data_IF_041651733539
#
_entry.id   IF_041651733539
#
_cell.length_a   1.000
_cell.length_b   1.000
_cell.length_c   1.000
_cell.angle_alpha   90.00
_cell.angle_beta   90.00
_cell.angle_gamma   90.00
#
_symmetry.space_group_name_H-M   'P 1'
#
loop_
_entity.id
_entity.type
_entity.pdbx_description
1 polymer ?
2 polymer ?
3 polymer ?
4 non-polymer ?
5 non-polymer ?
6 non-polymer ?
7 water ?
#
loop_
_entity_poly.entity_id
_entity_poly.type
_entity_poly.pdbx_seq_one_letter_code
_entity_poly.pdbx_strand_id
1 'polydeoxyribonucleotide' '(DG)(DG)(DG)(DG)(DT)(DG)(DT)(DG)(DG)(DT)(DA)(DG)' ?
2 'polydeoxyribonucleotide' '(DC)(DA)(DT)(DC)(DG)(DC)(DT)(DA)(DC)(DC)(DA)(DC)(DA)(DC)(DC)(DC)(DC)' ?
#
# COMPACT_ATOMS: atom_id res chain seq x y z
N UNK C 3 6.22 8.83 -26.93
CA UNK C 3 6.26 7.48 -26.34
C UNK C 3 7.70 7.03 -26.12
N UNK C 4 7.92 6.37 -24.97
CA UNK C 4 9.25 6.06 -24.47
C UNK C 4 9.33 4.55 -24.25
N UNK C 5 10.15 3.87 -25.05
CA UNK C 5 10.29 2.42 -24.92
C UNK C 5 11.33 2.08 -23.85
N UNK C 6 11.33 0.82 -23.43
CA UNK C 6 12.20 0.39 -22.32
C UNK C 6 13.69 0.50 -22.62
N UNK C 7 14.07 0.54 -23.90
CA UNK C 7 15.48 0.72 -24.23
C UNK C 7 15.86 2.19 -24.36
N UNK C 8 14.93 3.09 -24.09
CA UNK C 8 15.25 4.50 -24.12
C UNK C 8 15.79 4.95 -22.78
N UNK C 9 16.83 5.79 -22.76
CA UNK C 9 17.35 6.26 -21.47
C UNK C 9 16.32 6.88 -20.55
N UNK C 10 15.23 7.45 -21.09
CA UNK C 10 14.22 8.13 -20.29
C UNK C 10 13.13 7.19 -19.76
N UNK C 11 13.25 5.88 -19.99
CA UNK C 11 12.13 4.98 -19.69
C UNK C 11 11.77 4.98 -18.20
N UNK C 12 12.77 4.81 -17.33
CA UNK C 12 12.49 4.76 -15.89
C UNK C 12 11.83 6.05 -15.41
N UNK C 13 12.33 7.21 -15.86
CA UNK C 13 11.71 8.46 -15.48
C UNK C 13 10.26 8.54 -15.95
N UNK C 14 10.00 8.10 -17.18
CA UNK C 14 8.65 8.17 -17.73
C UNK C 14 7.72 7.21 -17.01
N UNK C 15 8.19 5.98 -16.78
CA UNK C 15 7.35 4.97 -16.17
C UNK C 15 6.97 5.37 -14.75
N UNK C 16 7.96 5.81 -13.96
CA UNK C 16 7.66 6.23 -12.59
C UNK C 16 6.79 7.49 -12.54
N UNK C 17 6.95 8.39 -13.51
CA UNK C 17 6.07 9.56 -13.57
C UNK C 17 4.61 9.17 -13.77
N UNK C 18 4.36 8.08 -14.49
CA UNK C 18 3.00 7.66 -14.81
C UNK C 18 2.44 6.62 -13.85
N UNK C 19 3.31 5.87 -13.15
CA UNK C 19 2.88 4.70 -12.37
C UNK C 19 2.30 5.14 -11.02
N UNK C 20 1.00 4.92 -10.82
CA UNK C 20 0.44 5.29 -9.53
C UNK C 20 0.95 4.40 -8.40
N UNK C 21 1.26 3.15 -8.69
CA UNK C 21 1.80 2.26 -7.67
C UNK C 21 3.20 2.69 -7.24
N UNK C 22 4.03 3.15 -8.18
CA UNK C 22 5.28 3.78 -7.79
C UNK C 22 5.04 4.99 -6.90
N UNK C 23 4.07 5.83 -7.26
CA UNK C 23 3.78 7.02 -6.44
C UNK C 23 3.36 6.62 -5.03
N UNK C 24 2.47 5.64 -4.90
CA UNK C 24 2.04 5.20 -3.57
C UNK C 24 3.23 4.81 -2.72
N UNK C 25 4.15 4.04 -3.30
CA UNK C 25 5.31 3.52 -2.59
C UNK C 25 6.24 4.65 -2.17
N UNK C 26 6.50 5.57 -3.10
CA UNK C 26 7.39 6.68 -2.82
C UNK C 26 6.80 7.61 -1.77
N UNK C 27 5.50 7.89 -1.89
CA UNK C 27 4.85 8.76 -0.90
C UNK C 27 4.91 8.14 0.48
N UNK C 28 4.65 6.83 0.57
CA UNK C 28 4.69 6.16 1.86
C UNK C 28 6.09 6.19 2.45
N UNK C 29 7.10 5.90 1.62
CA UNK C 29 8.48 5.93 2.10
C UNK C 29 8.86 7.31 2.59
N UNK C 30 8.42 8.36 1.89
CA UNK C 30 8.73 9.72 2.32
C UNK C 30 8.06 10.05 3.64
N UNK C 31 6.82 9.59 3.83
CA UNK C 31 6.12 9.87 5.08
C UNK C 31 6.78 9.19 6.25
N UNK C 32 7.31 7.98 6.04
CA UNK C 32 8.02 7.29 7.10
C UNK C 32 9.32 8.01 7.43
N UNK C 33 10.06 8.44 6.41
CA UNK C 33 11.31 9.14 6.66
C UNK C 33 11.04 10.46 7.37
N UNK C 34 9.96 11.15 6.99
CA UNK C 34 9.60 12.38 7.68
C UNK C 34 9.30 12.12 9.15
N UNK C 35 8.56 11.05 9.45
CA UNK C 35 8.27 10.69 10.83
C UNK C 35 9.56 10.50 11.63
N UNK C 36 10.51 9.76 11.06
CA UNK C 36 11.75 9.49 11.77
C UNK C 36 12.57 10.77 11.97
N UNK C 37 12.59 11.64 10.97
CA UNK C 37 13.34 12.89 11.10
C UNK C 37 12.71 13.82 12.12
N UNK C 38 11.38 13.86 12.18
CA UNK C 38 10.70 14.73 13.14
C UNK C 38 10.83 14.21 14.57
N UNK C 39 11.12 12.93 14.76
CA UNK C 39 11.11 12.32 16.08
C UNK C 39 12.50 11.91 16.56
N UNK C 40 13.56 12.37 15.89
CA UNK C 40 14.91 11.86 16.18
C UNK C 40 15.28 12.12 17.64
N UNK C 41 14.85 13.25 18.19
CA UNK C 41 15.13 13.59 19.57
C UNK C 41 13.93 13.40 20.49
N UNK C 42 12.78 13.03 19.94
CA UNK C 42 11.59 12.74 20.72
C UNK C 42 11.49 11.23 20.99
N UNK C 43 10.55 10.87 21.86
CA UNK C 43 10.27 9.44 22.19
C UNK C 43 8.97 9.07 21.49
N UNK C 44 7.87 9.71 21.91
CA UNK C 44 6.50 9.54 21.33
C UNK C 44 6.20 8.08 21.00
N UNK C 45 6.46 7.15 21.93
CA UNK C 45 6.16 5.72 21.67
C UNK C 45 5.10 5.48 22.76
N UNK C 46 4.20 4.56 22.48
CA UNK C 46 3.25 4.10 23.48
C UNK C 46 3.98 3.15 24.43
N UNK C 47 3.68 3.26 25.72
CA UNK C 47 4.28 2.39 26.72
C UNK C 47 3.22 1.47 27.31
N UNK C 48 3.70 0.48 28.09
CA UNK C 48 2.78 -0.49 28.67
C UNK C 48 1.77 0.15 29.62
N UNK C 49 2.11 1.30 30.20
CA UNK C 49 1.22 1.96 31.19
C UNK C 49 0.10 2.75 30.50
N UNK C 50 0.22 2.96 29.20
CA UNK C 50 -0.76 3.78 28.51
C UNK C 50 -1.97 2.97 28.13
N UNK C 51 -3.16 3.50 28.40
CA UNK C 51 -4.40 3.02 27.82
C UNK C 51 -4.75 3.98 26.69
N UNK C 52 -5.05 3.43 25.51
CA UNK C 52 -5.16 4.26 24.32
C UNK C 52 -6.43 3.95 23.53
N UNK C 53 -6.81 4.93 22.72
CA UNK C 53 -7.86 4.79 21.72
C UNK C 53 -7.21 5.03 20.36
N UNK C 54 -7.61 4.22 19.38
CA UNK C 54 -7.12 4.33 18.02
C UNK C 54 -8.19 5.02 17.19
N UNK C 55 -7.79 6.07 16.47
CA UNK C 55 -8.61 6.69 15.44
C UNK C 55 -7.91 6.40 14.12
N UNK C 56 -8.51 5.50 13.35
CA UNK C 56 -7.99 5.12 12.02
C UNK C 56 -8.72 5.97 10.99
N UNK C 57 -7.99 6.89 10.36
CA UNK C 57 -8.59 7.94 9.53
C UNK C 57 -8.12 7.73 8.10
N UNK C 58 -9.05 7.79 7.14
CA UNK C 58 -8.71 7.44 5.76
C UNK C 58 -9.64 8.17 4.79
N UNK C 59 -9.06 8.71 3.71
CA UNK C 59 -9.88 9.42 2.71
C UNK C 59 -10.78 8.43 1.99
N UNK C 60 -12.05 8.79 1.83
CA UNK C 60 -12.95 8.03 0.97
C UNK C 60 -12.52 8.16 -0.49
N UNK C 61 -12.52 7.02 -1.19
CA UNK C 61 -12.13 6.90 -2.60
C UNK C 61 -11.16 8.00 -3.02
N UNK C 62 -9.95 7.94 -2.45
CA UNK C 62 -9.04 9.08 -2.44
C UNK C 62 -8.78 9.67 -3.82
N UNK C 63 -8.22 8.89 -4.75
CA UNK C 63 -7.90 9.45 -6.06
C UNK C 63 -9.17 9.94 -6.77
N UNK C 64 -10.28 9.20 -6.65
CA UNK C 64 -11.51 9.62 -7.33
C UNK C 64 -11.99 10.95 -6.79
N UNK C 65 -11.96 11.13 -5.47
CA UNK C 65 -12.38 12.40 -4.87
C UNK C 65 -11.50 13.53 -5.35
N UNK C 66 -10.18 13.35 -5.24
CA UNK C 66 -9.26 14.45 -5.55
C UNK C 66 -9.28 14.75 -7.05
N UNK C 67 -9.27 13.72 -7.88
CA UNK C 67 -9.29 13.92 -9.32
C UNK C 67 -10.58 14.59 -9.76
N UNK C 68 -11.66 14.35 -9.04
CA UNK C 68 -12.91 15.05 -9.32
C UNK C 68 -12.81 16.52 -8.92
N UNK C 69 -12.37 16.78 -7.69
CA UNK C 69 -12.31 18.17 -7.22
C UNK C 69 -11.38 19.01 -8.07
N UNK C 70 -10.36 18.41 -8.68
CA UNK C 70 -9.35 19.08 -9.49
C UNK C 70 -9.53 18.81 -10.99
N UNK C 71 -10.69 18.33 -11.40
CA UNK C 71 -10.90 17.92 -12.79
C UNK C 71 -10.82 19.11 -13.74
N UNK C 72 -10.42 18.82 -14.97
CA UNK C 72 -10.28 19.85 -16.00
C UNK C 72 -11.66 20.31 -16.47
N UNK C 73 -11.66 21.41 -17.23
CA UNK C 73 -12.92 22.00 -17.67
C UNK C 73 -13.72 21.06 -18.56
N UNK C 74 -13.06 20.13 -19.25
CA UNK C 74 -13.79 19.19 -20.09
C UNK C 74 -14.68 18.26 -19.27
N UNK C 75 -14.47 18.17 -17.96
CA UNK C 75 -15.30 17.41 -17.04
C UNK C 75 -16.10 18.28 -16.09
N UNK C 76 -16.26 19.56 -16.41
CA UNK C 76 -16.88 20.49 -15.46
C UNK C 76 -18.28 20.04 -15.04
N UNK C 77 -19.02 19.42 -15.96
CA UNK C 77 -20.39 19.04 -15.64
C UNK C 77 -20.49 17.70 -14.89
N UNK C 78 -19.38 17.01 -14.70
CA UNK C 78 -19.43 15.72 -14.02
C UNK C 78 -19.99 15.89 -12.61
N UNK C 79 -20.79 14.92 -12.18
CA UNK C 79 -21.52 14.98 -10.91
C UNK C 79 -21.00 13.86 -10.03
N UNK C 80 -20.28 14.23 -8.96
CA UNK C 80 -19.66 13.23 -8.08
C UNK C 80 -20.69 12.41 -7.33
N UNK C 81 -21.87 12.97 -7.08
CA UNK C 81 -22.90 12.26 -6.33
C UNK C 81 -23.75 11.34 -7.19
N UNK C 82 -23.79 11.57 -8.51
CA UNK C 82 -24.68 10.82 -9.38
C UNK C 82 -23.97 10.04 -10.49
N UNK C 83 -22.71 10.35 -10.80
CA UNK C 83 -22.00 9.67 -11.89
C UNK C 83 -21.08 8.59 -11.32
N UNK C 84 -20.98 7.44 -11.98
CA UNK C 84 -19.95 6.44 -11.61
C UNK C 84 -18.63 6.90 -12.18
N UNK C 85 -17.64 7.12 -11.30
CA UNK C 85 -16.38 7.75 -11.66
C UNK C 85 -15.23 6.81 -11.32
N UNK C 86 -14.27 6.72 -12.26
CA UNK C 86 -13.03 6.00 -12.04
C UNK C 86 -11.86 6.91 -12.43
N UNK C 87 -10.70 6.61 -11.86
CA UNK C 87 -9.43 7.24 -12.22
C UNK C 87 -8.55 6.18 -12.88
N UNK C 88 -8.09 6.48 -14.08
CA UNK C 88 -7.33 5.49 -14.88
C UNK C 88 -6.61 6.18 -16.04
N UNK C 89 -5.65 5.49 -16.62
CA UNK C 89 -4.95 5.99 -17.81
C UNK C 89 -5.68 5.68 -19.11
N UNK C 90 -6.34 4.53 -19.17
CA UNK C 90 -6.76 3.98 -20.45
C UNK C 90 -8.24 3.75 -20.57
N UNK C 91 -8.61 2.84 -21.48
CA UNK C 91 -9.99 2.61 -21.85
C UNK C 91 -10.38 1.14 -21.85
N UNK C 92 -9.41 0.26 -21.71
CA UNK C 92 -9.72 -1.18 -21.78
C UNK C 92 -9.06 -1.95 -20.64
N UNK C 93 -7.87 -2.47 -20.86
CA UNK C 93 -7.19 -3.28 -19.84
C UNK C 93 -6.30 -2.41 -18.97
N UNK C 94 -6.92 -1.35 -18.44
CA UNK C 94 -6.22 -0.35 -17.66
C UNK C 94 -6.85 -0.31 -16.27
N UNK C 95 -5.98 -0.29 -15.26
CA UNK C 95 -6.44 -0.40 -13.87
C UNK C 95 -7.26 0.81 -13.46
N UNK C 96 -8.38 0.55 -12.79
CA UNK C 96 -9.11 1.55 -12.04
C UNK C 96 -8.37 1.73 -10.72
N UNK C 97 -7.63 2.84 -10.60
CA UNK C 97 -6.91 3.06 -9.35
C UNK C 97 -7.86 3.35 -8.21
N UNK C 98 -8.89 4.14 -8.49
CA UNK C 98 -9.91 4.48 -7.50
C UNK C 98 -11.24 4.67 -8.22
N UNK C 99 -12.31 4.27 -7.56
CA UNK C 99 -13.67 4.47 -8.09
C UNK C 99 -14.51 5.09 -6.97
N UNK C 100 -15.47 5.93 -7.34
CA UNK C 100 -16.34 6.52 -6.34
C UNK C 100 -17.42 5.53 -5.90
N UNK C 101 -18.22 5.95 -4.91
CA UNK C 101 -19.19 5.03 -4.33
C UNK C 101 -20.39 4.80 -5.24
N UNK C 102 -20.67 5.73 -6.17
CA UNK C 102 -21.66 5.43 -7.21
C UNK C 102 -21.19 4.24 -8.05
N UNK C 103 -19.92 4.26 -8.48
CA UNK C 103 -19.40 3.13 -9.25
C UNK C 103 -19.48 1.85 -8.43
N UNK C 104 -19.16 1.91 -7.14
CA UNK C 104 -19.17 0.71 -6.33
C UNK C 104 -20.57 0.15 -6.13
N UNK C 105 -21.60 0.99 -6.27
CA UNK C 105 -23.00 0.54 -6.19
C UNK C 105 -23.31 -0.51 -7.24
N UNK C 106 -22.54 -0.54 -8.32
CA UNK C 106 -22.71 -1.51 -9.40
C UNK C 106 -21.77 -2.69 -9.27
N UNK C 107 -20.92 -2.71 -8.25
CA UNK C 107 -19.98 -3.79 -8.06
C UNK C 107 -18.56 -3.47 -8.50
N UNK C 108 -18.32 -2.28 -9.04
CA UNK C 108 -16.97 -1.92 -9.45
C UNK C 108 -16.09 -1.75 -8.22
N UNK C 109 -14.83 -2.17 -8.35
CA UNK C 109 -13.87 -2.15 -7.25
C UNK C 109 -12.54 -1.61 -7.74
N UNK C 110 -11.78 -0.98 -6.82
CA UNK C 110 -10.41 -0.58 -7.14
C UNK C 110 -9.63 -1.80 -7.60
N UNK C 111 -8.80 -1.60 -8.63
CA UNK C 111 -7.98 -2.66 -9.17
C UNK C 111 -8.58 -3.37 -10.37
N UNK C 112 -9.89 -3.21 -10.61
CA UNK C 112 -10.50 -3.78 -11.79
C UNK C 112 -9.99 -3.08 -13.04
N UNK C 113 -10.01 -3.80 -14.16
CA UNK C 113 -9.79 -3.16 -15.44
C UNK C 113 -11.06 -2.44 -15.88
N UNK C 114 -10.88 -1.32 -16.60
CA UNK C 114 -12.01 -0.59 -17.15
C UNK C 114 -12.93 -1.51 -17.95
N UNK C 115 -12.35 -2.41 -18.74
CA UNK C 115 -13.15 -3.30 -19.57
C UNK C 115 -14.07 -4.17 -18.73
N UNK C 116 -13.59 -4.66 -17.57
CA UNK C 116 -14.44 -5.43 -16.69
C UNK C 116 -15.52 -4.56 -16.05
N UNK C 117 -15.16 -3.34 -15.63
CA UNK C 117 -16.11 -2.48 -14.91
C UNK C 117 -17.24 -2.02 -15.82
N UNK C 118 -16.92 -1.69 -17.07
CA UNK C 118 -17.94 -1.22 -18.00
C UNK C 118 -19.08 -2.21 -18.14
N UNK C 119 -18.78 -3.51 -18.08
CA UNK C 119 -19.82 -4.52 -18.24
C UNK C 119 -20.79 -4.57 -17.07
N UNK C 120 -20.42 -3.98 -15.94
CA UNK C 120 -21.28 -3.98 -14.76
C UNK C 120 -22.32 -2.87 -14.79
N UNK C 121 -22.29 -2.00 -15.78
CA UNK C 121 -23.23 -0.90 -15.81
C UNK C 121 -24.42 -1.26 -16.68
N UNK C 122 -25.64 -1.01 -16.24
CA UNK C 122 -26.79 -1.19 -17.13
C UNK C 122 -26.74 -0.18 -18.26
N UNK C 123 -27.48 -0.48 -19.33
CA UNK C 123 -27.44 0.37 -20.51
C UNK C 123 -27.93 1.77 -20.18
N UNK C 124 -27.31 2.77 -20.80
CA UNK C 124 -27.62 4.16 -20.54
C UNK C 124 -26.84 4.78 -19.42
N UNK C 125 -26.14 3.99 -18.61
CA UNK C 125 -25.29 4.48 -17.54
C UNK C 125 -23.88 4.51 -18.07
N UNK C 126 -23.28 5.71 -18.11
CA UNK C 126 -21.92 5.86 -18.70
C UNK C 126 -20.86 6.11 -17.63
N UNK C 127 -19.76 5.37 -17.72
CA UNK C 127 -18.63 5.51 -16.81
C UNK C 127 -17.86 6.77 -17.16
N UNK C 128 -17.55 7.57 -16.14
CA UNK C 128 -16.73 8.76 -16.31
C UNK C 128 -15.31 8.42 -15.86
N UNK C 129 -14.34 8.54 -16.77
CA UNK C 129 -12.94 8.21 -16.51
C UNK C 129 -12.15 9.51 -16.39
N UNK C 130 -11.64 9.78 -15.19
CA UNK C 130 -10.85 10.98 -14.96
C UNK C 130 -9.37 10.64 -14.94
N UNK C 131 -8.52 11.56 -15.38
CA UNK C 131 -7.07 11.31 -15.35
C UNK C 131 -6.53 11.50 -13.95
N UNK C 132 -5.34 10.94 -13.74
CA UNK C 132 -4.66 11.12 -12.48
C UNK C 132 -4.22 12.58 -12.31
N UNK C 133 -4.21 13.04 -11.06
CA UNK C 133 -3.72 14.37 -10.69
C UNK C 133 -2.71 14.17 -9.55
N UNK C 134 -1.51 13.71 -9.90
CA UNK C 134 -0.59 13.19 -8.88
C UNK C 134 -0.15 14.26 -7.90
N UNK C 135 0.22 15.45 -8.40
CA UNK C 135 0.69 16.49 -7.50
C UNK C 135 -0.42 16.93 -6.57
N UNK C 136 -1.67 16.95 -7.06
CA UNK C 136 -2.77 17.34 -6.19
C UNK C 136 -3.13 16.26 -5.18
N UNK C 137 -2.95 14.98 -5.53
CA UNK C 137 -3.07 13.94 -4.50
C UNK C 137 -2.13 14.24 -3.35
N UNK C 138 -0.90 14.56 -3.67
CA UNK C 138 0.09 14.85 -2.61
C UNK C 138 -0.31 16.11 -1.82
N UNK C 139 -0.75 17.15 -2.48
CA UNK C 139 -1.12 18.36 -1.76
C UNK C 139 -2.29 18.11 -0.81
N UNK C 140 -3.28 17.31 -1.23
CA UNK C 140 -4.39 17.01 -0.32
C UNK C 140 -3.89 16.20 0.87
N UNK C 141 -2.97 15.26 0.62
CA UNK C 141 -2.33 14.51 1.69
C UNK C 141 -1.64 15.45 2.69
N UNK C 142 -0.88 16.41 2.18
CA UNK C 142 -0.24 17.39 3.06
C UNK C 142 -1.25 18.08 3.96
N UNK C 143 -2.37 18.52 3.39
CA UNK C 143 -3.40 19.20 4.17
C UNK C 143 -3.97 18.28 5.25
N UNK C 144 -4.13 16.99 4.91
CA UNK C 144 -4.63 15.99 5.85
C UNK C 144 -3.68 15.83 7.03
N UNK C 145 -2.40 15.57 6.75
CA UNK C 145 -1.45 15.38 7.84
C UNK C 145 -1.24 16.66 8.64
N UNK C 146 -1.27 17.82 7.97
CA UNK C 146 -1.17 19.09 8.69
C UNK C 146 -2.35 19.30 9.62
N UNK C 147 -3.55 18.97 9.15
CA UNK C 147 -4.74 19.11 9.99
C UNK C 147 -4.66 18.22 11.21
N UNK C 148 -4.27 16.95 11.01
CA UNK C 148 -4.18 16.02 12.15
C UNK C 148 -3.27 16.54 13.25
N UNK C 149 -2.12 17.10 12.87
CA UNK C 149 -1.18 17.63 13.86
C UNK C 149 -1.73 18.89 14.51
N UNK C 150 -2.37 19.77 13.72
CA UNK C 150 -2.85 21.04 14.24
C UNK C 150 -3.95 20.85 15.28
N UNK C 151 -4.73 19.77 15.18
CA UNK C 151 -5.82 19.57 16.12
C UNK C 151 -5.33 19.36 17.54
N UNK C 152 -4.09 18.92 17.72
CA UNK C 152 -3.50 18.69 19.03
C UNK C 152 -4.38 17.78 19.91
N UNK C 153 -4.86 16.70 19.32
CA UNK C 153 -5.68 15.74 20.05
C UNK C 153 -5.05 14.34 20.13
N UNK C 154 -3.94 14.10 19.42
CA UNK C 154 -3.33 12.78 19.36
C UNK C 154 -1.91 12.83 19.92
N UNK C 155 -1.57 11.80 20.69
CA UNK C 155 -0.21 11.67 21.19
C UNK C 155 0.74 11.09 20.15
N UNK C 156 0.22 10.34 19.18
CA UNK C 156 1.07 9.71 18.18
C UNK C 156 0.29 9.62 16.88
N UNK C 157 0.90 10.06 15.79
CA UNK C 157 0.29 10.04 14.46
C UNK C 157 1.17 9.19 13.57
N UNK C 158 0.65 8.04 13.12
CA UNK C 158 1.45 7.07 12.37
C UNK C 158 1.00 7.07 10.92
N UNK C 159 1.89 7.34 9.97
CA UNK C 159 1.48 7.31 8.56
C UNK C 159 1.29 5.87 8.10
N UNK C 160 0.16 5.61 7.46
CA UNK C 160 -0.11 4.27 6.86
C UNK C 160 0.03 4.40 5.34
N UNK C 161 -0.49 5.49 4.78
CA UNK C 161 -0.49 5.67 3.34
C UNK C 161 -0.63 7.16 3.06
N UNK C 162 -0.51 7.50 1.78
CA UNK C 162 -0.79 8.86 1.32
C UNK C 162 -2.10 9.40 1.91
N UNK C 163 -3.10 8.55 2.10
CA UNK C 163 -4.44 8.99 2.46
C UNK C 163 -4.92 8.43 3.79
N UNK C 164 -4.01 7.93 4.61
CA UNK C 164 -4.46 7.15 5.78
C UNK C 164 -3.47 7.23 6.93
N UNK C 165 -3.99 7.38 8.13
CA UNK C 165 -3.12 7.46 9.30
C UNK C 165 -3.79 6.78 10.48
N UNK C 166 -2.96 6.19 11.35
CA UNK C 166 -3.40 5.65 12.63
C UNK C 166 -3.03 6.67 13.69
N UNK C 167 -4.04 7.19 14.39
CA UNK C 167 -3.87 8.30 15.30
C UNK C 167 -4.24 7.83 16.70
N UNK C 168 -3.32 7.98 17.65
CA UNK C 168 -3.44 7.35 18.95
C UNK C 168 -3.67 8.43 20.00
N UNK C 169 -4.73 8.27 20.79
CA UNK C 169 -5.02 9.16 21.91
C UNK C 169 -4.89 8.37 23.20
N UNK C 170 -3.99 8.81 24.08
CA UNK C 170 -3.78 8.17 25.38
C UNK C 170 -4.78 8.76 26.37
N UNK C 171 -5.47 7.90 27.10
CA UNK C 171 -6.53 8.28 28.03
C UNK C 171 -6.03 8.04 29.45
N UNK C 172 -5.81 9.08 30.24
CA UNK C 172 -5.41 8.87 31.64
C UNK C 172 -6.53 8.21 32.43
N UNK C 173 -6.12 7.50 33.48
CA UNK C 173 -7.05 6.84 34.43
C UNK C 173 -7.93 7.93 35.02
N UNK C 174 -7.34 9.13 35.14
CA UNK C 174 -7.96 10.42 35.42
C UNK C 174 -9.30 10.60 34.74
N UNK C 175 -9.39 10.20 33.47
CA UNK C 175 -10.43 10.67 32.56
C UNK C 175 -11.43 9.56 32.30
N UNK C 176 -12.71 9.93 32.24
CA UNK C 176 -13.77 9.01 31.88
C UNK C 176 -14.08 9.24 30.40
N UNK C 177 -13.56 8.38 29.54
CA UNK C 177 -13.85 8.48 28.12
C UNK C 177 -15.28 7.99 27.88
N UNK C 178 -15.97 8.63 26.93
CA UNK C 178 -17.32 8.26 26.58
C UNK C 178 -17.48 8.20 25.06
N UNK C 179 -18.53 7.49 24.63
CA UNK C 179 -18.89 7.49 23.22
C UNK C 179 -19.17 8.91 22.73
N UNK C 180 -19.86 9.72 23.54
CA UNK C 180 -20.17 11.08 23.13
C UNK C 180 -18.91 11.90 22.87
N UNK C 181 -17.90 11.78 23.74
CA UNK C 181 -16.65 12.51 23.51
C UNK C 181 -15.95 11.99 22.25
N UNK C 182 -16.00 10.69 22.02
CA UNK C 182 -15.33 10.14 20.84
C UNK C 182 -16.07 10.55 19.57
N UNK C 183 -17.40 10.57 19.62
CA UNK C 183 -18.17 11.02 18.46
C UNK C 183 -17.85 12.48 18.14
N UNK C 184 -17.75 13.32 19.17
CA UNK C 184 -17.41 14.72 18.92
C UNK C 184 -16.03 14.85 18.31
N UNK C 185 -15.07 14.07 18.78
CA UNK C 185 -13.74 14.10 18.18
C UNK C 185 -13.78 13.65 16.72
N UNK C 186 -14.53 12.60 16.43
CA UNK C 186 -14.71 12.12 15.06
C UNK C 186 -15.27 13.21 14.17
N UNK C 187 -16.30 13.89 14.67
CA UNK C 187 -16.93 14.94 13.88
C UNK C 187 -16.00 16.14 13.69
N UNK C 188 -15.21 16.49 14.72
CA UNK C 188 -14.23 17.55 14.57
C UNK C 188 -13.20 17.19 13.51
N UNK C 189 -12.66 15.98 13.59
CA UNK C 189 -11.66 15.54 12.61
C UNK C 189 -12.24 15.60 11.20
N UNK C 190 -13.43 15.03 11.02
CA UNK C 190 -14.04 14.97 9.69
C UNK C 190 -14.29 16.37 9.13
N UNK C 191 -14.79 17.28 9.97
CA UNK C 191 -15.09 18.62 9.47
C UNK C 191 -13.81 19.41 9.18
N UNK C 192 -12.82 19.32 10.07
CA UNK C 192 -11.58 20.07 9.86
C UNK C 192 -10.84 19.56 8.62
N UNK C 193 -10.85 18.26 8.38
CA UNK C 193 -10.20 17.75 7.17
C UNK C 193 -10.99 18.16 5.93
N UNK C 194 -12.31 18.09 5.99
CA UNK C 194 -13.14 18.54 4.87
C UNK C 194 -12.84 19.99 4.52
N UNK C 195 -12.78 20.87 5.53
CA UNK C 195 -12.41 22.26 5.29
C UNK C 195 -10.97 22.36 4.78
N UNK C 196 -10.04 21.66 5.45
CA UNK C 196 -8.63 21.83 5.15
C UNK C 196 -8.22 21.31 3.79
N UNK C 197 -8.95 20.33 3.25
CA UNK C 197 -8.69 19.77 1.94
C UNK C 197 -9.58 20.35 0.86
N UNK C 198 -10.42 21.34 1.18
CA UNK C 198 -11.30 21.95 0.19
C UNK C 198 -12.27 20.95 -0.43
N UNK C 199 -12.84 20.07 0.39
CA UNK C 199 -13.97 19.25 -0.02
C UNK C 199 -13.74 17.75 -0.02
N UNK C 200 -12.63 17.24 0.49
CA UNK C 200 -12.46 15.79 0.50
C UNK C 200 -13.04 15.26 1.80
N UNK C 201 -13.51 14.02 1.77
CA UNK C 201 -14.10 13.41 2.96
C UNK C 201 -13.22 12.30 3.48
N UNK C 202 -13.17 12.17 4.81
CA UNK C 202 -12.52 11.03 5.46
C UNK C 202 -13.56 10.27 6.26
N UNK C 203 -13.36 8.97 6.37
CA UNK C 203 -14.06 8.19 7.36
C UNK C 203 -13.09 7.77 8.47
N UNK C 204 -13.67 7.39 9.60
CA UNK C 204 -12.90 7.13 10.82
C UNK C 204 -13.44 5.87 11.49
N UNK C 205 -12.55 4.95 11.83
CA UNK C 205 -12.85 3.85 12.73
C UNK C 205 -12.19 4.16 14.07
N UNK C 206 -12.96 4.01 15.13
CA UNK C 206 -12.51 4.37 16.47
C UNK C 206 -12.67 3.16 17.37
N UNK C 207 -11.59 2.69 17.98
CA UNK C 207 -11.68 1.51 18.83
C UNK C 207 -10.49 1.47 19.79
N UNK C 208 -10.47 0.41 20.61
CA UNK C 208 -9.36 0.14 21.51
C UNK C 208 -8.43 -0.97 21.01
N UNK C 209 -8.49 -1.33 19.72
CA UNK C 209 -7.47 -2.13 19.07
C UNK C 209 -7.23 -1.57 17.68
N UNK C 210 -6.07 -1.86 17.13
CA UNK C 210 -5.80 -1.48 15.72
C UNK C 210 -6.72 -2.25 14.78
N UNK C 211 -6.93 -3.52 15.05
CA UNK C 211 -7.76 -4.34 14.12
C UNK C 211 -9.23 -3.90 14.14
N UNK C 212 -9.77 -3.63 15.32
CA UNK C 212 -11.18 -3.19 15.37
C UNK C 212 -11.30 -1.80 14.77
N UNK C 213 -10.28 -0.94 14.91
CA UNK C 213 -10.35 0.40 14.28
C UNK C 213 -10.40 0.28 12.75
N UNK C 214 -9.70 -0.71 12.21
CA UNK C 214 -9.71 -0.94 10.74
C UNK C 214 -11.08 -1.46 10.30
N UNK C 215 -11.64 -2.40 11.05
CA UNK C 215 -12.98 -2.92 10.70
C UNK C 215 -14.03 -1.80 10.89
N UNK C 216 -13.90 -1.01 11.94
CA UNK C 216 -14.84 0.11 12.17
C UNK C 216 -14.76 1.12 11.01
N UNK C 217 -13.57 1.35 10.50
CA UNK C 217 -13.39 2.26 9.34
C UNK C 217 -14.17 1.73 8.14
N UNK C 218 -14.07 0.44 7.89
CA UNK C 218 -14.82 -0.15 6.77
C UNK C 218 -16.34 0.06 6.97
N UNK C 219 -16.83 -0.19 8.17
CA UNK C 219 -18.24 -0.05 8.46
C UNK C 219 -18.68 1.41 8.37
N UNK C 220 -17.76 2.34 8.67
CA UNK C 220 -18.07 3.76 8.66
C UNK C 220 -18.27 4.31 7.25
N UNK C 221 -17.66 3.69 6.25
CA UNK C 221 -17.59 4.28 4.92
C UNK C 221 -18.92 4.14 4.18
N UNK C 222 -19.23 5.07 3.28
CA UNK C 222 -18.46 6.28 2.98
C UNK C 222 -18.88 7.46 3.86
N UNK C 223 -17.95 8.37 4.08
CA UNK C 223 -18.22 9.68 4.68
C UNK C 223 -18.91 9.55 6.04
N UNK C 224 -18.31 8.75 6.90
CA UNK C 224 -18.88 8.54 8.22
C UNK C 224 -17.86 8.16 9.26
N UNK C 225 -18.32 7.84 10.46
CA UNK C 225 -17.46 7.31 11.49
C UNK C 225 -18.19 6.21 12.22
N UNK C 226 -17.41 5.33 12.84
CA UNK C 226 -17.96 4.23 13.61
C UNK C 226 -17.09 4.02 14.83
N UNK C 227 -17.73 3.91 15.98
CA UNK C 227 -17.04 3.69 17.25
C UNK C 227 -17.47 2.31 17.74
N UNK C 228 -16.57 1.33 17.69
CA UNK C 228 -16.85 -0.01 18.20
C UNK C 228 -15.67 -0.47 19.06
N UNK C 229 -15.84 -0.40 20.38
CA UNK C 229 -14.84 -0.90 21.30
C UNK C 229 -15.05 -2.40 21.54
N UNK C 230 -14.04 -3.04 22.11
CA UNK C 230 -14.14 -4.46 22.42
C UNK C 230 -15.38 -4.75 23.25
N UNK C 231 -15.73 -3.85 24.17
CA UNK C 231 -16.92 -4.03 25.00
C UNK C 231 -18.21 -3.84 24.22
N UNK C 232 -18.15 -3.32 22.99
CA UNK C 232 -19.33 -3.10 22.15
C UNK C 232 -19.54 -4.23 21.14
N UNK C 233 -18.72 -5.26 21.14
CA UNK C 233 -18.78 -6.24 20.07
C UNK C 233 -20.10 -7.02 20.12
N UNK C 234 -20.60 -7.39 18.94
CA UNK C 234 -21.88 -8.05 18.82
C UNK C 234 -21.87 -8.92 17.56
N UNK C 235 -22.86 -9.80 17.47
CA UNK C 235 -23.05 -10.58 16.26
C UNK C 235 -23.36 -9.67 15.08
N UNK C 236 -24.12 -8.59 15.32
CA UNK C 236 -24.43 -7.64 14.26
C UNK C 236 -23.17 -7.06 13.65
N UNK C 237 -22.17 -6.75 14.48
CA UNK C 237 -20.90 -6.24 13.98
C UNK C 237 -20.20 -7.26 13.08
N UNK C 238 -19.97 -8.47 13.60
CA UNK C 238 -19.21 -9.46 12.84
C UNK C 238 -19.94 -9.87 11.56
N UNK C 239 -21.28 -9.87 11.58
CA UNK C 239 -22.02 -10.27 10.39
C UNK C 239 -21.90 -9.25 9.27
N UNK C 240 -21.36 -8.07 9.52
CA UNK C 240 -21.27 -6.99 8.56
C UNK C 240 -20.06 -7.08 7.64
N UNK C 241 -19.15 -8.02 7.88
CA UNK C 241 -17.85 -8.02 7.21
C UNK C 241 -17.62 -9.30 6.42
N UNK C 242 -16.98 -9.14 5.26
CA UNK C 242 -16.45 -10.25 4.49
C UNK C 242 -15.13 -10.71 5.10
N UNK C 243 -14.72 -11.94 4.75
CA UNK C 243 -13.52 -12.50 5.34
C UNK C 243 -12.27 -11.68 5.00
N UNK C 244 -12.17 -11.19 3.76
CA UNK C 244 -11.00 -10.38 3.42
C UNK C 244 -11.13 -8.92 3.85
N UNK C 245 -12.15 -8.56 4.62
CA UNK C 245 -12.10 -7.29 5.33
C UNK C 245 -11.06 -7.30 6.43
N UNK C 246 -10.64 -8.48 6.86
CA UNK C 246 -9.60 -8.55 7.91
C UNK C 246 -8.26 -8.13 7.32
N UNK C 247 -7.51 -7.34 8.02
CA UNK C 247 -6.13 -6.94 7.48
C UNK C 247 -5.24 -8.18 7.52
N UNK C 248 -4.58 -8.37 6.39
CA UNK C 248 -3.69 -9.52 6.22
C UNK C 248 -4.38 -10.68 5.52
N UNK C 249 -5.68 -10.58 5.28
CA UNK C 249 -6.40 -11.61 4.56
C UNK C 249 -6.70 -11.05 3.18
N UNK C 250 -6.02 -11.60 2.16
CA UNK C 250 -6.31 -11.34 0.79
C UNK C 250 -6.87 -12.56 0.09
N UNK C 251 -6.79 -12.54 -1.25
CA UNK C 251 -7.49 -13.55 -2.05
C UNK C 251 -6.97 -14.96 -1.77
N UNK C 252 -5.67 -15.11 -1.60
CA UNK C 252 -5.11 -16.45 -1.38
C UNK C 252 -5.55 -17.02 -0.04
N UNK C 253 -5.47 -16.22 1.02
CA UNK C 253 -5.91 -16.66 2.33
C UNK C 253 -7.42 -16.90 2.35
N UNK C 254 -8.17 -16.02 1.69
CA UNK C 254 -9.61 -16.19 1.59
C UNK C 254 -9.96 -17.55 0.99
N UNK C 255 -9.26 -17.93 -0.08
CA UNK C 255 -9.54 -19.21 -0.73
C UNK C 255 -9.32 -20.38 0.22
N UNK C 256 -8.23 -20.32 1.01
CA UNK C 256 -7.97 -21.38 1.97
C UNK C 256 -9.03 -21.44 3.06
N UNK C 257 -9.46 -20.27 3.56
CA UNK C 257 -10.50 -20.25 4.60
C UNK C 257 -11.81 -20.81 4.07
N UNK C 258 -12.17 -20.47 2.83
CA UNK C 258 -13.41 -20.98 2.27
C UNK C 258 -13.36 -22.49 2.06
N UNK C 259 -12.18 -23.02 1.72
CA UNK C 259 -12.08 -24.46 1.59
C UNK C 259 -12.18 -25.15 2.95
N UNK C 260 -11.53 -24.61 3.97
CA UNK C 260 -11.46 -25.29 5.26
C UNK C 260 -12.77 -25.20 6.03
N UNK C 261 -13.46 -24.05 5.94
CA UNK C 261 -14.58 -23.77 6.82
C UNK C 261 -15.91 -23.70 6.09
N UNK C 262 -16.04 -24.42 4.99
CA UNK C 262 -17.32 -24.58 4.30
C UNK C 262 -17.88 -23.25 3.82
N UNK C 263 -17.01 -22.44 3.22
CA UNK C 263 -17.34 -21.16 2.59
C UNK C 263 -18.11 -20.25 3.54
N UNK C 264 -17.51 -19.79 4.62
CA UNK C 264 -18.16 -18.74 5.42
C UNK C 264 -18.38 -17.51 4.55
N UNK C 265 -19.49 -16.82 4.80
CA UNK C 265 -19.83 -15.63 4.03
C UNK C 265 -19.75 -14.37 4.85
N UNK C 266 -19.36 -14.45 6.12
CA UNK C 266 -19.19 -13.30 6.97
C UNK C 266 -18.14 -13.66 8.02
N UNK C 267 -17.59 -12.65 8.69
CA UNK C 267 -16.72 -12.93 9.83
C UNK C 267 -17.50 -13.60 10.95
N UNK C 268 -18.81 -13.38 11.02
CA UNK C 268 -19.63 -14.09 11.99
C UNK C 268 -19.65 -15.59 11.68
N UNK C 269 -19.84 -15.96 10.40
CA UNK C 269 -19.78 -17.37 10.04
C UNK C 269 -18.45 -17.98 10.44
N UNK C 270 -17.35 -17.28 10.13
CA UNK C 270 -16.03 -17.82 10.41
C UNK C 270 -15.83 -17.98 11.91
N UNK C 271 -16.22 -16.97 12.70
CA UNK C 271 -15.92 -17.05 14.13
C UNK C 271 -16.75 -18.10 14.85
N UNK C 272 -17.92 -18.46 14.30
CA UNK C 272 -18.72 -19.51 14.91
C UNK C 272 -18.28 -20.91 14.48
N UNK C 273 -17.50 -21.03 13.41
CA UNK C 273 -17.09 -22.33 12.89
C UNK C 273 -15.65 -22.69 13.23
N UNK C 274 -14.77 -21.73 13.42
CA UNK C 274 -13.36 -22.06 13.45
C UNK C 274 -12.94 -22.60 14.81
N UNK C 275 -11.79 -23.27 14.81
CA UNK C 275 -10.97 -23.47 15.99
C UNK C 275 -9.58 -22.95 15.67
N UNK C 276 -8.86 -22.54 16.71
CA UNK C 276 -7.50 -22.05 16.49
C UNK C 276 -6.63 -23.09 15.79
N UNK C 277 -6.74 -24.36 16.19
CA UNK C 277 -5.91 -25.40 15.58
C UNK C 277 -6.23 -25.56 14.10
N UNK C 278 -7.52 -25.66 13.76
CA UNK C 278 -7.86 -25.85 12.35
C UNK C 278 -7.48 -24.63 11.52
N UNK C 279 -7.58 -23.45 12.12
CA UNK C 279 -7.19 -22.22 11.45
C UNK C 279 -5.70 -22.21 11.14
N UNK C 280 -4.87 -22.56 12.13
CA UNK C 280 -3.43 -22.63 11.89
C UNK C 280 -3.10 -23.63 10.80
N UNK C 281 -3.80 -24.77 10.78
CA UNK C 281 -3.54 -25.76 9.75
C UNK C 281 -3.91 -25.24 8.37
N UNK C 282 -4.91 -24.35 8.31
CA UNK C 282 -5.39 -23.92 7.00
C UNK C 282 -4.52 -22.81 6.42
N UNK C 283 -4.10 -21.84 7.24
CA UNK C 283 -3.44 -20.65 6.73
C UNK C 283 -2.05 -20.43 7.30
N UNK C 284 -1.59 -21.26 8.22
CA UNK C 284 -0.30 -21.06 8.84
C UNK C 284 -0.41 -20.66 10.31
N UNK C 285 0.66 -20.94 11.06
CA UNK C 285 0.66 -20.70 12.50
C UNK C 285 0.48 -19.22 12.83
N UNK C 286 1.34 -18.37 12.27
CA UNK C 286 1.31 -16.96 12.65
C UNK C 286 0.08 -16.26 12.11
N UNK C 287 -0.25 -16.49 10.83
CA UNK C 287 -1.44 -15.87 10.26
C UNK C 287 -2.70 -16.42 10.90
N UNK C 288 -2.72 -17.72 11.21
CA UNK C 288 -3.86 -18.28 11.93
C UNK C 288 -4.06 -17.65 13.29
N UNK C 289 -2.97 -17.46 14.05
CA UNK C 289 -3.07 -16.80 15.35
C UNK C 289 -3.55 -15.36 15.21
N UNK C 290 -3.04 -14.65 14.19
CA UNK C 290 -3.48 -13.28 13.94
C UNK C 290 -4.98 -13.21 13.70
N UNK C 291 -5.49 -14.11 12.88
CA UNK C 291 -6.92 -14.12 12.57
C UNK C 291 -7.73 -14.50 13.81
N UNK C 292 -7.27 -15.51 14.55
CA UNK C 292 -7.95 -15.90 15.78
C UNK C 292 -8.06 -14.72 16.75
N UNK C 293 -6.96 -13.99 16.95
CA UNK C 293 -7.01 -12.83 17.82
C UNK C 293 -7.91 -11.74 17.26
N UNK C 294 -7.85 -11.52 15.93
CA UNK C 294 -8.68 -10.48 15.31
C UNK C 294 -10.17 -10.78 15.50
N UNK C 295 -10.54 -12.06 15.44
CA UNK C 295 -11.94 -12.43 15.63
C UNK C 295 -12.41 -12.24 17.07
N UNK C 296 -11.49 -11.94 18.00
CA UNK C 296 -11.82 -11.50 19.34
C UNK C 296 -11.64 -10.00 19.50
N UNK C 297 -11.38 -9.29 18.41
CA UNK C 297 -11.15 -7.86 18.47
C UNK C 297 -9.78 -7.46 18.93
N UNK C 298 -8.82 -8.39 18.95
CA UNK C 298 -7.52 -8.16 19.57
C UNK C 298 -6.39 -8.14 18.53
N UNK C 299 -5.39 -7.30 18.79
CA UNK C 299 -4.21 -7.26 17.95
C UNK C 299 -3.23 -8.34 18.34
N UNK C 300 -2.41 -8.77 17.37
CA UNK C 300 -1.30 -9.67 17.66
C UNK C 300 -0.04 -8.87 17.98
N UNK C 301 0.98 -9.58 18.47
CA UNK C 301 2.20 -8.91 18.93
C UNK C 301 2.88 -8.17 17.79
N UNK C 302 2.89 -8.77 16.59
CA UNK C 302 3.55 -8.13 15.45
C UNK C 302 2.92 -6.79 15.12
N UNK C 303 1.58 -6.74 15.09
CA UNK C 303 0.89 -5.49 14.78
C UNK C 303 1.13 -4.43 15.85
N UNK C 304 1.27 -4.84 17.11
CA UNK C 304 1.43 -3.88 18.18
C UNK C 304 2.78 -3.19 18.14
N UNK C 305 3.75 -3.75 17.43
CA UNK C 305 5.09 -3.18 17.41
C UNK C 305 5.07 -1.74 16.90
N UNK C 306 4.13 -1.40 16.03
CA UNK C 306 4.11 -0.03 15.50
C UNK C 306 3.78 0.98 16.58
N UNK C 307 3.04 0.58 17.61
CA UNK C 307 2.71 1.48 18.72
C UNK C 307 3.88 1.61 19.69
N UNK C 308 4.53 0.50 20.00
CA UNK C 308 5.53 0.48 21.07
C UNK C 308 6.94 0.81 20.60
N UNK C 309 7.20 0.67 19.30
CA UNK C 309 8.51 1.03 18.76
C UNK C 309 8.34 1.50 17.32
N UNK C 310 7.61 2.60 17.10
CA UNK C 310 7.42 3.08 15.73
C UNK C 310 8.71 3.39 14.99
N UNK C 311 9.74 3.85 15.69
CA UNK C 311 10.99 4.18 14.99
C UNK C 311 11.57 2.94 14.32
N UNK C 312 11.51 1.78 14.98
CA UNK C 312 12.02 0.56 14.38
C UNK C 312 11.12 0.07 13.25
N UNK C 313 9.81 0.10 13.45
CA UNK C 313 8.88 -0.41 12.44
C UNK C 313 8.97 0.43 11.16
N UNK C 314 9.08 1.75 11.29
CA UNK C 314 9.07 2.63 10.14
C UNK C 314 10.43 2.77 9.48
N UNK C 315 11.48 2.24 10.09
CA UNK C 315 12.82 2.33 9.49
C UNK C 315 12.95 1.42 8.26
N UNK C 316 13.41 2.00 7.17
CA UNK C 316 13.58 1.23 5.94
C UNK C 316 14.70 0.21 6.10
N UNK C 317 14.45 -1.04 5.71
CA UNK C 317 15.43 -2.10 5.82
C UNK C 317 15.92 -2.63 4.47
N UNK C 318 15.27 -2.26 3.37
CA UNK C 318 15.64 -2.70 2.03
C UNK C 318 15.26 -1.60 1.06
N UNK C 319 15.79 -1.68 -0.17
CA UNK C 319 15.54 -0.67 -1.18
C UNK C 319 15.54 -1.38 -2.53
N UNK C 320 14.48 -1.18 -3.33
CA UNK C 320 14.40 -1.89 -4.60
C UNK C 320 13.58 -1.09 -5.60
N UNK C 321 13.69 -1.50 -6.87
CA UNK C 321 12.75 -1.12 -7.91
C UNK C 321 12.22 -2.39 -8.55
N UNK C 322 10.98 -2.30 -9.03
CA UNK C 322 10.33 -3.37 -9.77
C UNK C 322 9.74 -2.76 -11.02
N UNK C 323 10.03 -3.36 -12.16
CA UNK C 323 9.48 -2.88 -13.42
C UNK C 323 8.96 -4.12 -14.15
N UNK C 324 7.64 -4.28 -14.15
CA UNK C 324 6.98 -5.44 -14.75
C UNK C 324 5.94 -4.99 -15.76
N UNK C 325 6.13 -3.82 -16.34
CA UNK C 325 5.29 -3.29 -17.40
C UNK C 325 6.21 -2.58 -18.39
N UNK C 326 5.98 -2.82 -19.69
CA UNK C 326 6.78 -2.22 -20.73
C UNK C 326 8.09 -2.93 -21.04
N UNK C 327 8.32 -4.13 -20.53
CA UNK C 327 9.62 -4.78 -20.65
C UNK C 327 9.62 -5.64 -21.91
N UNK C 328 10.29 -5.13 -22.96
CA UNK C 328 10.38 -5.77 -24.28
C UNK C 328 11.78 -5.49 -24.83
N UNK C 329 12.71 -6.39 -24.56
CA UNK C 329 14.10 -6.22 -25.01
C UNK C 329 14.43 -7.23 -26.09
N UNK C 330 15.25 -6.80 -27.04
CA UNK C 330 15.64 -7.62 -28.18
C UNK C 330 16.97 -8.34 -27.98
N UNK C 331 17.84 -7.86 -27.08
CA UNK C 331 19.16 -8.45 -26.92
C UNK C 331 19.71 -8.14 -25.54
N UNK C 332 20.81 -8.82 -25.20
CA UNK C 332 21.41 -8.70 -23.87
C UNK C 332 22.09 -7.35 -23.67
N UNK C 333 22.58 -6.72 -24.74
CA UNK C 333 23.17 -5.40 -24.58
C UNK C 333 22.17 -4.43 -23.99
N UNK C 334 20.92 -4.46 -24.50
CA UNK C 334 19.91 -3.54 -24.03
C UNK C 334 19.44 -3.89 -22.62
N UNK C 335 19.35 -5.20 -22.31
CA UNK C 335 19.03 -5.61 -20.94
C UNK C 335 20.08 -5.05 -19.98
N UNK C 336 21.36 -5.22 -20.33
CA UNK C 336 22.45 -4.78 -19.45
C UNK C 336 22.39 -3.27 -19.22
N UNK C 337 22.12 -2.49 -20.28
CA UNK C 337 22.01 -1.05 -20.10
C UNK C 337 20.85 -0.70 -19.18
N UNK C 338 19.74 -1.42 -19.30
CA UNK C 338 18.61 -1.16 -18.40
C UNK C 338 18.97 -1.48 -16.95
N UNK C 339 19.68 -2.58 -16.73
CA UNK C 339 20.14 -2.92 -15.39
C UNK C 339 21.03 -1.81 -14.85
N UNK C 340 21.93 -1.30 -15.68
CA UNK C 340 22.80 -0.20 -15.26
C UNK C 340 22.00 1.04 -14.87
N UNK C 341 21.01 1.41 -15.69
CA UNK C 341 20.16 2.56 -15.38
C UNK C 341 19.43 2.35 -14.07
N UNK C 342 18.95 1.13 -13.83
CA UNK C 342 18.25 0.87 -12.58
C UNK C 342 19.18 0.93 -11.39
N UNK C 343 20.40 0.44 -11.54
CA UNK C 343 21.33 0.53 -10.42
C UNK C 343 21.73 1.97 -10.15
N UNK C 344 21.90 2.80 -11.19
CA UNK C 344 22.17 4.22 -10.96
C UNK C 344 21.03 4.86 -10.17
N UNK C 345 19.79 4.57 -10.54
CA UNK C 345 18.65 5.12 -9.81
C UNK C 345 18.68 4.68 -8.37
N UNK C 346 18.90 3.38 -8.13
CA UNK C 346 18.90 2.87 -6.76
C UNK C 346 20.03 3.48 -5.95
N UNK C 347 21.20 3.65 -6.57
CA UNK C 347 22.34 4.20 -5.83
C UNK C 347 22.10 5.67 -5.48
N UNK C 348 21.37 6.42 -6.31
CA UNK C 348 20.99 7.77 -5.91
C UNK C 348 20.14 7.74 -4.65
N UNK C 349 19.18 6.82 -4.59
CA UNK C 349 18.33 6.71 -3.41
C UNK C 349 19.14 6.25 -2.20
N UNK C 350 20.05 5.30 -2.41
CA UNK C 350 20.87 4.79 -1.31
C UNK C 350 21.79 5.87 -0.76
N UNK C 351 22.33 6.72 -1.63
CA UNK C 351 23.20 7.78 -1.13
C UNK C 351 22.38 8.86 -0.41
N UNK C 352 21.15 9.07 -0.83
CA UNK C 352 20.27 10.06 -0.15
C UNK C 352 20.06 9.65 1.32
N UNK C 353 20.03 8.36 1.60
CA UNK C 353 19.83 7.93 3.00
C UNK C 353 21.15 7.60 3.68
N UNK C 354 22.23 7.87 3.00
CA UNK C 354 23.59 7.70 3.55
C UNK C 354 23.83 6.29 4.08
N UNK C 355 23.59 5.30 3.26
CA UNK C 355 23.85 3.91 3.60
C UNK C 355 24.63 3.23 2.49
N UNK C 356 25.16 2.06 2.80
CA UNK C 356 25.73 1.16 1.79
C UNK C 356 24.88 -0.11 1.79
N UNK C 357 25.18 -1.02 0.87
CA UNK C 357 24.46 -2.28 0.84
C UNK C 357 25.45 -3.45 0.85
N UNK C 358 25.06 -4.53 1.53
CA UNK C 358 25.85 -5.73 1.72
C UNK C 358 25.30 -6.94 0.99
N UNK C 359 24.10 -6.84 0.41
CA UNK C 359 23.46 -7.98 -0.22
C UNK C 359 22.50 -7.46 -1.27
N UNK C 360 22.51 -8.06 -2.45
CA UNK C 360 21.67 -7.62 -3.55
C UNK C 360 20.99 -8.81 -4.20
N UNK C 361 19.87 -8.54 -4.85
CA UNK C 361 19.09 -9.56 -5.52
C UNK C 361 18.61 -9.03 -6.86
N UNK C 362 18.64 -9.90 -7.87
CA UNK C 362 17.92 -9.65 -9.11
C UNK C 362 16.80 -10.68 -9.23
N UNK C 363 15.59 -10.20 -9.50
CA UNK C 363 14.46 -11.08 -9.75
C UNK C 363 13.93 -10.75 -11.13
N UNK C 364 13.46 -11.77 -11.86
CA UNK C 364 12.90 -11.51 -13.17
C UNK C 364 11.62 -12.30 -13.36
N UNK C 365 10.79 -11.79 -14.27
CA UNK C 365 9.62 -12.51 -14.77
C UNK C 365 9.88 -12.91 -16.21
N UNK C 366 9.62 -14.18 -16.51
CA UNK C 366 9.86 -14.72 -17.85
C UNK C 366 8.54 -15.26 -18.40
N UNK C 367 8.26 -14.94 -19.65
CA UNK C 367 7.04 -15.43 -20.29
C UNK C 367 6.91 -16.94 -20.12
N UNK C 368 5.73 -17.38 -19.66
CA UNK C 368 5.52 -18.83 -19.60
C UNK C 368 5.56 -19.41 -21.00
N UNK C 369 6.10 -20.62 -21.12
CA UNK C 369 6.32 -21.26 -22.43
C UNK C 369 5.06 -21.27 -23.30
N UNK C 370 3.90 -21.43 -22.69
CA UNK C 370 2.65 -21.50 -23.46
C UNK C 370 1.88 -20.19 -23.46
N UNK C 371 2.50 -19.07 -23.02
CA UNK C 371 1.76 -17.81 -22.95
C UNK C 371 2.03 -16.97 -24.19
N UNK C 372 1.04 -16.22 -24.66
CA UNK C 372 1.24 -15.38 -25.85
C UNK C 372 2.34 -14.35 -25.64
N UNK C 373 3.06 -14.06 -26.72
CA UNK C 373 4.13 -13.07 -26.69
C UNK C 373 3.57 -11.67 -26.42
N UNK C 374 2.36 -11.41 -26.91
CA UNK C 374 1.65 -10.16 -26.62
C UNK C 374 0.51 -10.50 -25.67
N UNK C 375 0.59 -10.16 -24.39
CA UNK C 375 -0.47 -10.56 -23.44
C UNK C 375 -1.72 -9.72 -23.61
N UNK C 376 -2.80 -10.10 -22.95
CA UNK C 376 -4.03 -9.29 -23.01
C UNK C 376 -3.83 -7.81 -22.69
N UNK C 377 -3.07 -7.49 -21.64
CA UNK C 377 -2.79 -6.10 -21.29
C UNK C 377 -1.66 -5.57 -22.15
N UNK C 378 -1.89 -4.48 -22.87
CA UNK C 378 -0.84 -3.82 -23.63
C UNK C 378 0.37 -3.55 -22.75
N UNK C 379 1.53 -4.05 -23.19
CA UNK C 379 2.81 -3.94 -22.51
C UNK C 379 2.87 -4.68 -21.17
N UNK C 380 1.88 -5.50 -20.87
CA UNK C 380 1.86 -6.21 -19.60
C UNK C 380 2.89 -7.33 -19.57
N UNK C 381 3.16 -7.81 -18.35
CA UNK C 381 4.04 -8.96 -18.23
C UNK C 381 3.34 -10.24 -18.67
N UNK C 382 2.01 -10.29 -18.56
CA UNK C 382 1.29 -11.51 -18.84
C UNK C 382 1.62 -12.63 -17.86
N UNK C 383 1.24 -13.85 -18.24
CA UNK C 383 1.51 -15.01 -17.39
C UNK C 383 2.99 -15.36 -17.47
N UNK C 384 3.65 -15.40 -16.30
CA UNK C 384 5.10 -15.53 -16.26
C UNK C 384 5.54 -16.49 -15.18
N UNK C 385 6.76 -16.99 -15.33
CA UNK C 385 7.45 -17.71 -14.27
C UNK C 385 8.46 -16.75 -13.66
N UNK C 386 8.63 -16.84 -12.34
CA UNK C 386 9.53 -15.95 -11.60
C UNK C 386 10.83 -16.67 -11.27
N UNK C 387 11.93 -15.91 -11.28
CA UNK C 387 13.25 -16.43 -10.94
C UNK C 387 13.99 -15.36 -10.15
N UNK C 388 14.73 -15.77 -9.13
CA UNK C 388 15.51 -14.76 -8.42
C UNK C 388 16.78 -15.37 -7.89
N UNK C 389 17.80 -14.53 -7.73
CA UNK C 389 19.06 -14.97 -7.14
C UNK C 389 19.68 -13.79 -6.41
N UNK C 390 20.26 -14.06 -5.25
CA UNK C 390 20.88 -13.04 -4.43
C UNK C 390 22.39 -13.26 -4.36
N UNK C 391 23.11 -12.22 -3.94
CA UNK C 391 24.55 -12.29 -3.78
C UNK C 391 24.97 -11.44 -2.59
N UNK C 392 25.79 -12.01 -1.71
CA UNK C 392 26.38 -11.27 -0.62
C UNK C 392 27.65 -10.61 -1.12
N UNK C 393 27.75 -9.29 -0.95
CA UNK C 393 28.93 -8.57 -1.35
C UNK C 393 30.01 -8.72 -0.28
N UNK C 394 31.27 -8.75 -0.71
CA UNK C 394 32.35 -8.98 0.24
C UNK C 394 32.43 -7.91 1.31
N UNK C 395 32.22 -6.66 0.92
CA UNK C 395 32.34 -5.50 1.81
C UNK C 395 31.10 -4.65 1.49
N UNK C 396 30.41 -4.10 2.48
CA UNK C 396 29.28 -3.20 2.17
C UNK C 396 29.76 -2.05 1.31
N UNK C 397 28.95 -1.68 0.31
CA UNK C 397 29.42 -0.73 -0.68
C UNK C 397 28.26 0.05 -1.27
N UNK C 398 28.60 1.22 -1.84
CA UNK C 398 27.70 1.97 -2.70
C UNK C 398 28.30 2.16 -4.10
N UNK C 399 29.29 1.36 -4.46
CA UNK C 399 30.02 1.56 -5.72
C UNK C 399 29.27 0.94 -6.89
N UNK C 400 29.00 1.77 -7.90
CA UNK C 400 28.29 1.31 -9.09
C UNK C 400 29.00 0.14 -9.76
N UNK C 401 30.32 0.23 -9.93
CA UNK C 401 31.01 -0.82 -10.64
C UNK C 401 30.80 -2.19 -10.03
N UNK C 402 30.92 -2.27 -8.71
CA UNK C 402 30.71 -3.53 -8.02
C UNK C 402 29.27 -3.99 -8.17
N UNK C 403 28.33 -3.10 -7.87
CA UNK C 403 26.93 -3.52 -7.79
C UNK C 403 26.36 -3.83 -9.15
N UNK C 404 26.58 -2.95 -10.14
CA UNK C 404 26.03 -3.20 -11.47
C UNK C 404 26.66 -4.44 -12.12
N UNK C 405 27.97 -4.62 -11.95
CA UNK C 405 28.61 -5.83 -12.48
C UNK C 405 27.97 -7.08 -11.89
N UNK C 406 27.74 -7.08 -10.58
CA UNK C 406 27.16 -8.27 -9.96
C UNK C 406 25.70 -8.46 -10.36
N UNK C 407 24.94 -7.37 -10.52
CA UNK C 407 23.56 -7.51 -10.99
C UNK C 407 23.50 -8.12 -12.38
N UNK C 408 24.39 -7.67 -13.28
CA UNK C 408 24.41 -8.22 -14.63
C UNK C 408 24.85 -9.69 -14.62
N UNK C 409 25.76 -10.04 -13.71
CA UNK C 409 26.14 -11.44 -13.50
C UNK C 409 24.95 -12.27 -13.04
N UNK C 410 24.21 -11.75 -12.07
CA UNK C 410 23.04 -12.45 -11.57
C UNK C 410 22.04 -12.70 -12.70
N UNK C 411 21.85 -11.71 -13.58
CA UNK C 411 20.96 -11.92 -14.72
C UNK C 411 21.42 -13.11 -15.55
N UNK C 412 22.73 -13.17 -15.84
CA UNK C 412 23.23 -14.26 -16.66
C UNK C 412 23.00 -15.61 -16.00
N UNK C 413 23.13 -15.70 -14.67
CA UNK C 413 22.94 -16.98 -14.01
C UNK C 413 21.50 -17.49 -14.14
N UNK C 414 20.53 -16.60 -14.34
CA UNK C 414 19.14 -17.02 -14.43
C UNK C 414 18.73 -17.48 -15.82
N UNK C 415 19.54 -17.24 -16.85
CA UNK C 415 19.35 -17.90 -18.13
C UNK C 415 18.13 -17.47 -18.94
N UNK C 416 17.61 -16.29 -18.68
CA UNK C 416 16.42 -15.84 -19.42
C UNK C 416 16.87 -15.20 -20.72
N UNK C 417 16.42 -15.70 -21.89
CA UNK C 417 16.72 -15.04 -23.13
C UNK C 417 16.07 -13.64 -23.11
N UNK C 418 16.74 -12.61 -23.56
CA UNK C 418 16.22 -11.26 -23.56
C UNK C 418 14.78 -11.10 -24.08
N UNK C 419 14.47 -11.79 -25.17
CA UNK C 419 13.13 -11.59 -25.73
C UNK C 419 12.04 -12.25 -24.89
N UNK C 420 12.39 -13.14 -23.96
CA UNK C 420 11.41 -13.75 -23.08
C UNK C 420 11.24 -12.98 -21.79
N UNK C 421 12.09 -11.99 -21.53
CA UNK C 421 12.01 -11.22 -20.31
C UNK C 421 10.76 -10.34 -20.32
N UNK C 422 10.03 -10.37 -19.21
CA UNK C 422 8.81 -9.56 -19.07
C UNK C 422 8.82 -8.69 -17.81
N UNK C 423 9.83 -8.81 -16.97
CA UNK C 423 9.88 -7.98 -15.78
C UNK C 423 11.19 -8.14 -15.03
N UNK C 424 11.58 -7.11 -14.28
CA UNK C 424 12.86 -7.12 -13.60
C UNK C 424 12.73 -6.38 -12.29
N UNK C 425 13.30 -6.95 -11.23
CA UNK C 425 13.40 -6.28 -9.94
C UNK C 425 14.87 -6.26 -9.55
N UNK C 426 15.34 -5.10 -9.08
CA UNK C 426 16.70 -4.93 -8.58
C UNK C 426 16.57 -4.51 -7.13
N UNK C 427 17.19 -5.29 -6.23
CA UNK C 427 16.99 -5.11 -4.79
C UNK C 427 18.31 -4.98 -4.05
N UNK C 428 18.36 -4.02 -3.13
CA UNK C 428 19.40 -3.95 -2.11
C UNK C 428 18.74 -4.47 -0.83
N UNK C 429 19.11 -5.67 -0.41
CA UNK C 429 18.36 -6.38 0.64
C UNK C 429 18.80 -6.02 2.05
N UNK C 430 20.08 -5.67 2.20
CA UNK C 430 20.63 -5.32 3.53
C UNK C 430 21.31 -3.96 3.43
N UNK C 431 20.93 -3.05 4.30
CA UNK C 431 21.49 -1.70 4.31
C UNK C 431 22.36 -1.54 5.54
N UNK C 432 23.49 -0.84 5.36
CA UNK C 432 24.51 -0.72 6.39
C UNK C 432 24.78 0.75 6.63
N UNK C 433 24.89 1.13 7.90
CA UNK C 433 25.10 2.54 8.24
C UNK C 433 26.46 3.01 7.77
N UNK C 434 26.54 4.32 7.53
CA UNK C 434 27.80 5.02 7.25
C UNK C 434 28.07 5.91 8.46
N UNK C 435 29.17 5.67 9.15
CA UNK C 435 29.51 6.43 10.31
C UNK C 435 30.69 7.35 10.06
N UNK C 436 31.09 8.11 11.08
CA UNK C 436 32.21 9.05 10.90
C UNK C 436 33.57 8.38 10.82
N UNK C 437 33.71 7.13 11.27
CA UNK C 437 34.99 6.43 11.26
C UNK C 437 34.97 5.49 10.05
N UNK C 438 35.74 5.81 9.02
CA UNK C 438 35.88 4.93 7.87
C UNK C 438 37.32 4.43 7.70
N UNK C 439 38.09 4.45 8.78
CA UNK C 439 39.48 3.99 8.72
C UNK C 439 39.50 2.47 8.76
N UNK C 440 39.91 1.88 7.62
CA UNK C 440 39.74 0.48 7.24
C UNK C 440 38.96 -0.42 8.19
#
# INVERSE_FOLDING_TARGET
KRIVACDDPDFLTSYFAHSRLHHLSAWKANLKDKFLNENIHKYTKITDKDTYIIFHIDFDCFFATVAYLCRSSSFSACDFKRDPIVVCHGTKNSDIASCNYVARSYGIKNGMWVSQAEKMLPNGIKLISLPYTFEQFQLKSEAFYSTLKRLNIFNLILPISIDEAVCVRIIPDNIHNTNTLNARLCEEIRQEIFQGTNGCTVSIGCSDSLVLARLALKMAKPNGYNITFKSNLSEEFWSSFKLDDLPGVGHSTLSRLESTFDSPHSLNDLRKRYTLDALKASVGSKLGMKIHLALQGQDDEESLKILYDPKEVLQRKSLSIDINWGIRFKNITQVDLFIERGCQYLLEKLNEINKTTSQITLKLMRRCKDAPIEPPKYMGMGRCDSFSRSSRLGIPTNEFGIIATEMKSLYRTLGCPPMELRGLALQFNKLVDVGPDNNQLK
#
